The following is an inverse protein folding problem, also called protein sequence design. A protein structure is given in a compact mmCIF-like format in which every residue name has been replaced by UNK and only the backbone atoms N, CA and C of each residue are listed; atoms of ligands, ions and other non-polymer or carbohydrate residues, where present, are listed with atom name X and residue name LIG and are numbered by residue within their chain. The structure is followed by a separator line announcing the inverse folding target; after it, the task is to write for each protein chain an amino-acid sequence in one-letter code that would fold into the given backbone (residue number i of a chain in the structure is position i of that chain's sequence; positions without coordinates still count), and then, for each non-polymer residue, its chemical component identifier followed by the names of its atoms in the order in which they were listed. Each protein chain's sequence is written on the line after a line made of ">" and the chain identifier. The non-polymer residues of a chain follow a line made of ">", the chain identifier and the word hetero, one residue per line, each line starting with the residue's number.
data_IF_536076977677
#
_entry.id   IF_536076977677
#
_cell.length_a   1.000
_cell.length_b   1.000
_cell.length_c   1.000
_cell.angle_alpha   90.00
_cell.angle_beta   90.00
_cell.angle_gamma   90.00
#
_symmetry.space_group_name_H-M   'P 1'
#
loop_
_entity.id
_entity.type
_entity.pdbx_description
1 polymer ?
#
# COMPACT_ATOMS: atom_id res chain seq x y z
N UNK A 1 -28.52 31.58 -11.80
CA UNK A 1 -28.86 30.50 -12.58
C UNK A 1 -28.68 29.14 -11.70
N UNK A 2 -30.29 28.71 -11.26
CA UNK A 2 -30.69 27.75 -10.62
C UNK A 2 -30.13 26.33 -10.67
N UNK A 3 -28.79 25.82 -10.59
CA UNK A 3 -28.39 24.52 -10.69
C UNK A 3 -28.67 23.33 -9.88
N UNK A 4 -29.61 22.17 -10.46
CA UNK A 4 -30.45 21.70 -9.86
C UNK A 4 -29.74 20.91 -8.64
N UNK A 5 -30.30 21.15 -7.61
CA UNK A 5 -29.63 20.52 -6.38
C UNK A 5 -29.21 18.99 -6.31
N UNK A 6 -30.30 18.20 -6.90
CA UNK A 6 -29.80 16.67 -7.52
C UNK A 6 -28.44 16.68 -8.23
N UNK A 7 -27.95 17.36 -8.93
CA UNK A 7 -26.81 17.19 -9.89
C UNK A 7 -25.56 17.41 -8.64
N UNK A 8 -25.74 18.48 -8.16
CA UNK A 8 -24.76 18.95 -6.36
C UNK A 8 -24.72 17.97 -5.47
N UNK A 9 -25.93 17.05 -5.14
CA UNK A 9 -26.09 15.94 -4.76
C UNK A 9 -25.13 14.51 -4.93
N UNK A 10 -24.92 14.76 -5.98
CA UNK A 10 -24.48 13.07 -6.94
C UNK A 10 -22.86 13.45 -6.97
N UNK A 11 -22.63 14.85 -7.58
CA UNK A 11 -21.20 15.24 -7.19
C UNK A 11 -20.71 15.05 -5.70
N UNK A 12 -21.27 15.59 -4.87
CA UNK A 12 -20.52 15.70 -3.58
C UNK A 12 -20.34 13.74 -2.95
N UNK A 13 -21.65 13.07 -3.11
CA UNK A 13 -21.91 11.84 -2.85
C UNK A 13 -20.46 11.13 -3.46
N UNK A 14 -20.40 11.53 -5.00
CA UNK A 14 -18.91 10.58 -5.41
C UNK A 14 -17.93 10.75 -5.36
N UNK A 15 -17.56 12.48 -5.05
CA UNK A 15 -16.59 13.09 -4.22
C UNK A 15 -16.28 12.62 -2.86
N UNK A 16 -17.22 11.84 -2.09
CA UNK A 16 -17.11 11.46 -0.38
C UNK A 16 -16.52 9.97 -0.78
N UNK A 17 -17.31 9.43 -1.80
CA UNK A 17 -16.53 7.89 -1.93
C UNK A 17 -15.34 7.92 -2.47
N UNK A 18 -15.12 8.72 -3.32
CA UNK A 18 -13.32 8.73 -3.99
C UNK A 18 -12.96 8.83 -2.82
N UNK A 19 -12.73 9.67 -2.09
CA UNK A 19 -11.97 10.11 -1.13
C UNK A 19 -11.59 9.53 0.10
N UNK A 20 -13.33 8.70 0.42
CA UNK A 20 -12.90 7.82 1.37
C UNK A 20 -12.11 6.37 0.76
N UNK A 21 -12.54 5.83 -0.15
CA UNK A 21 -11.41 4.58 -1.51
C UNK A 21 -10.24 5.10 -0.82
N UNK A 22 -9.77 6.36 -1.35
CA UNK A 22 -8.13 6.96 -1.14
C UNK A 22 -8.02 6.88 0.14
N UNK A 23 -8.58 7.88 1.11
CA UNK A 23 -7.83 7.26 2.66
C UNK A 23 -8.04 5.85 2.40
N UNK A 24 -8.59 4.95 2.71
CA UNK A 24 -8.98 2.99 2.89
C UNK A 24 -7.71 2.44 2.60
N UNK A 25 -7.62 3.11 1.10
CA UNK A 25 -6.49 2.57 0.50
C UNK A 25 -4.96 2.68 0.80
N UNK A 26 -4.71 4.30 1.64
CA UNK A 26 -3.72 4.65 2.17
C UNK A 26 -3.80 4.35 3.39
N UNK A 27 -4.32 3.31 4.31
CA UNK A 27 -4.74 3.18 5.42
C UNK A 27 -4.37 1.33 5.72
N UNK A 28 -4.48 0.26 4.69
CA UNK A 28 -3.95 -1.09 4.82
C UNK A 28 -2.42 -0.93 4.19
N UNK A 29 -1.72 -0.77 5.49
CA UNK A 29 -0.53 -1.43 6.37
C UNK A 29 0.02 -2.50 5.41
N UNK A 30 0.38 -2.41 3.96
CA UNK A 30 0.46 -3.47 3.13
C UNK A 30 1.73 -4.47 3.53
N UNK A 31 1.42 -5.58 4.37
CA UNK A 31 3.00 -6.34 4.43
C UNK A 31 2.79 -7.43 3.14
N UNK A 32 4.17 -6.59 2.54
CA UNK A 32 4.41 -7.84 1.00
C UNK A 32 5.90 -8.60 1.73
N UNK A 33 5.22 -9.61 1.24
CA UNK A 33 6.45 -10.95 0.93
C UNK A 33 6.80 -11.21 0.21
N UNK A 34 8.65 -11.00 -0.23
CA UNK A 34 9.25 -11.41 -1.19
C UNK A 34 10.45 -12.79 -0.97
N UNK A 35 10.34 -13.41 -1.89
CA UNK A 35 11.02 -14.38 -1.50
C UNK A 35 12.45 -14.36 -2.56
N UNK A 36 13.32 -14.16 -1.08
CA UNK A 36 14.96 -13.39 -1.35
C UNK A 36 15.66 -14.59 -0.65
N UNK A 37 16.03 -15.26 -1.60
CA UNK A 37 17.51 -16.36 -0.56
C UNK A 37 18.54 -16.09 -1.68
N UNK A 38 19.75 -15.22 -1.13
CA UNK A 38 20.18 -15.46 0.30
C UNK A 38 19.09 -14.30 1.00
N UNK A 39 18.71 -14.16 2.10
CA UNK A 39 17.90 -12.88 2.30
C UNK A 39 18.72 -12.35 2.84
N UNK A 40 19.46 -11.42 2.64
CA UNK A 40 20.13 -10.21 3.27
C UNK A 40 19.36 -8.57 3.24
N UNK A 41 19.32 -8.45 4.22
CA UNK A 41 18.78 -7.02 4.77
C UNK A 41 18.94 -6.01 3.85
N UNK A 42 20.23 -5.56 2.93
CA UNK A 42 20.09 -4.72 1.86
C UNK A 42 19.58 -4.83 0.97
N UNK A 43 19.85 -5.66 0.47
CA UNK A 43 18.73 -6.10 -0.88
C UNK A 43 17.07 -6.03 -0.44
N UNK A 44 17.23 -6.51 0.62
CA UNK A 44 15.29 -7.22 1.03
C UNK A 44 14.79 -5.70 1.48
N UNK A 45 15.55 -4.50 1.53
CA UNK A 45 15.37 -3.06 1.76
C UNK A 45 14.77 -2.39 0.50
N UNK A 46 16.38 -2.79 -0.40
CA UNK A 46 16.39 -2.27 -1.65
C UNK A 46 15.73 -3.17 -2.78
N UNK A 47 14.65 -3.94 -2.58
CA UNK A 47 13.28 -4.71 -3.30
C UNK A 47 12.52 -3.97 -3.02
N UNK A 48 11.83 -4.05 -1.07
CA UNK A 48 10.78 -3.38 -0.73
C UNK A 48 10.92 -2.28 -1.24
N UNK A 49 11.87 -0.91 -1.11
CA UNK A 49 11.47 0.18 -1.80
C UNK A 49 11.32 0.26 -3.07
N UNK A 50 11.60 -0.48 -3.78
CA UNK A 50 11.39 -0.42 -5.60
C UNK A 50 9.73 -1.27 -5.52
N UNK A 51 9.13 -1.47 -4.40
CA UNK A 51 8.04 -2.14 -4.48
C UNK A 51 6.80 -1.42 -4.15
N UNK A 52 7.05 -0.92 -2.82
CA UNK A 52 6.38 0.27 -2.07
C UNK A 52 6.75 1.56 -2.49
N UNK A 53 7.48 1.65 -3.32
CA UNK A 53 8.33 3.23 -3.28
C UNK A 53 8.30 4.34 -2.12
N UNK A 54 7.30 5.19 -2.04
CA UNK A 54 7.32 6.36 -1.19
C UNK A 54 6.33 5.54 0.51
N UNK A 55 5.74 4.55 -0.27
CA UNK A 55 5.27 3.45 0.99
C UNK A 55 5.87 2.91 2.20
N UNK A 56 7.18 2.30 1.52
CA UNK A 56 8.24 2.32 2.54
C UNK A 56 8.20 2.31 4.02
N UNK A 57 7.91 1.93 5.06
CA UNK A 57 8.16 1.88 6.37
C UNK A 57 9.41 0.96 6.87
N UNK A 58 9.27 -0.18 6.39
CA UNK A 58 10.46 -1.24 7.48
C UNK A 58 10.50 -2.67 6.41
N UNK A 59 11.85 -3.27 6.51
CA UNK A 59 11.59 -4.57 5.87
C UNK A 59 12.32 -5.29 7.01
N UNK A 60 11.89 -6.71 6.83
CA UNK A 60 12.87 -7.92 7.92
C UNK A 60 12.96 -8.88 7.04
N UNK A 61 14.02 -9.60 7.19
CA UNK A 61 14.22 -11.24 6.62
C UNK A 61 13.41 -12.25 7.82
N UNK A 62 12.52 -13.46 7.31
CA UNK A 62 12.26 -13.85 7.58
C UNK A 62 12.38 -14.87 7.47
N UNK A 63 12.51 -16.37 8.28
CA UNK A 63 12.01 -18.07 7.47
C UNK A 63 11.09 -18.39 8.00
N UNK A 64 10.58 -19.37 6.62
CA UNK A 64 9.18 -19.37 7.07
C UNK A 64 9.46 -21.20 5.90
N UNK A 65 8.25 -21.61 5.77
CA UNK A 65 8.49 -23.34 5.61
C UNK A 65 8.79 -23.78 3.64
N UNK A 66 9.09 -22.54 2.82
CA UNK A 66 9.65 -22.42 1.95
C UNK A 66 10.88 -22.10 1.67
N UNK A 67 11.80 -21.28 2.75
CA UNK A 67 13.07 -20.83 2.80
C UNK A 67 12.94 -19.35 3.04
N UNK A 68 14.06 -18.93 3.05
CA UNK A 68 14.58 -17.31 3.78
C UNK A 68 13.23 -16.42 2.75
N UNK A 69 12.89 -15.42 3.68
CA UNK A 69 11.87 -14.58 2.42
C UNK A 69 11.73 -13.25 3.30
N UNK A 70 11.66 -11.80 2.48
CA UNK A 70 11.78 -10.41 2.99
C UNK A 70 10.56 -9.79 2.88
N UNK A 71 10.24 -9.84 4.32
CA UNK A 71 9.07 -9.17 4.57
C UNK A 71 9.03 -7.50 4.39
N UNK A 72 7.96 -6.88 4.01
CA UNK A 72 8.29 -5.23 3.60
C UNK A 72 6.87 -4.74 3.91
N UNK A 73 6.89 -3.75 4.88
CA UNK A 73 5.54 -3.58 5.58
C UNK A 73 5.36 -1.53 4.97
N UNK A 74 4.56 -1.32 4.32
CA UNK A 74 4.41 -0.07 4.16
C UNK A 74 3.06 0.65 3.84
#
# INVERSE_FOLDING_TARGET
>A
MAVPVKKWVAVLAVAVVTVVLFVALTTVECAIGIDLNPCTLVECIAACKKVLEGKYVSATCAAGPKGKYCICLG
#
